data_IF_015616660393
#
_entry.id   IF_015616660393
#
_cell.length_a   1.000
_cell.length_b   1.000
_cell.length_c   1.000
_cell.angle_alpha   90.00
_cell.angle_beta   90.00
_cell.angle_gamma   90.00
#
_symmetry.space_group_name_H-M   'P 1'
#
loop_
_entity.id
_entity.type
_entity.pdbx_description
1 polymer ?
#
# COMPACT_ATOMS: atom_id res chain seq x y z
N UNK A 1 44.59 -59.21 9.83
CA UNK A 1 44.69 -58.31 8.97
C UNK A 1 43.03 -58.43 8.66
N UNK A 2 42.15 -59.29 8.58
CA UNK A 2 40.64 -59.50 8.48
C UNK A 2 40.34 -58.43 9.27
N UNK A 3 40.66 -57.65 10.06
CA UNK A 3 39.59 -56.56 10.69
C UNK A 3 39.81 -55.08 10.37
N UNK A 4 40.74 -55.21 9.26
CA UNK A 4 41.77 -53.74 8.71
C UNK A 4 40.77 -54.12 7.32
N UNK A 5 40.74 -55.08 6.44
CA UNK A 5 39.95 -55.24 5.59
C UNK A 5 38.47 -54.37 5.52
N UNK A 6 37.60 -54.93 6.70
CA UNK A 6 36.11 -54.87 6.73
C UNK A 6 36.05 -52.82 7.28
N UNK A 7 37.06 -52.30 7.86
CA UNK A 7 37.03 -50.70 7.95
C UNK A 7 37.72 -50.21 6.88
N UNK A 8 38.07 -50.62 6.10
CA UNK A 8 38.65 -50.25 4.81
C UNK A 8 36.89 -50.73 3.82
N UNK A 9 36.22 -51.39 3.83
CA UNK A 9 34.61 -51.51 3.31
C UNK A 9 33.90 -50.75 3.69
N UNK A 10 33.98 -50.29 4.84
CA UNK A 10 33.03 -49.30 5.54
C UNK A 10 33.25 -47.89 5.21
N UNK A 11 34.77 -47.48 5.32
CA UNK A 11 35.23 -46.13 4.68
C UNK A 11 34.81 -45.77 2.69
N UNK A 12 34.86 -46.93 2.45
CA UNK A 12 34.57 -46.50 0.94
C UNK A 12 33.41 -46.48 1.14
N UNK A 13 31.91 -47.50 1.70
CA UNK A 13 30.90 -47.49 1.39
C UNK A 13 30.41 -45.52 2.11
N UNK A 14 31.03 -45.35 2.73
CA UNK A 14 30.92 -43.82 3.09
C UNK A 14 30.87 -43.16 2.32
N UNK A 15 31.88 -42.79 1.66
CA UNK A 15 31.93 -41.95 0.53
C UNK A 15 31.24 -42.04 -0.60
N UNK A 16 30.82 -43.04 -1.18
CA UNK A 16 29.82 -43.32 -2.10
C UNK A 16 28.34 -42.33 -1.91
N UNK A 17 28.33 -42.02 -0.93
CA UNK A 17 26.72 -41.65 -0.74
C UNK A 17 27.07 -39.67 -0.36
N UNK A 18 27.86 -39.57 -0.23
CA UNK A 18 27.93 -37.68 -0.50
C UNK A 18 28.06 -37.69 -1.86
N UNK A 19 27.59 -37.92 -2.63
CA UNK A 19 27.71 -37.43 -4.35
C UNK A 19 26.81 -37.49 -5.07
N UNK A 20 25.25 -38.04 -4.04
CA UNK A 20 24.32 -37.88 -4.14
C UNK A 20 22.86 -36.36 -4.26
N UNK A 21 24.35 -35.10 -4.11
CA UNK A 21 23.24 -34.10 -4.52
C UNK A 21 23.83 -33.43 -5.35
N UNK A 22 23.97 -33.94 -6.30
CA UNK A 22 24.07 -33.28 -7.53
C UNK A 22 23.10 -32.15 -7.98
N UNK A 23 23.37 -30.98 -8.26
CA UNK A 23 22.33 -29.71 -8.71
C UNK A 23 21.69 -30.11 -9.73
N UNK A 24 20.52 -30.68 -8.87
CA UNK A 24 18.99 -30.36 -10.50
C UNK A 24 18.47 -29.52 -10.09
N UNK A 25 19.42 -28.33 -10.06
CA UNK A 25 19.04 -27.23 -10.54
C UNK A 25 18.02 -26.47 -11.86
N UNK A 26 17.97 -27.94 -13.06
CA UNK A 26 17.34 -28.04 -13.90
C UNK A 26 15.58 -28.28 -13.64
N UNK A 27 15.54 -28.40 -12.76
CA UNK A 27 13.38 -28.71 -12.48
C UNK A 27 13.05 -27.58 -11.25
N UNK A 28 13.99 -26.65 -11.15
CA UNK A 28 13.36 -25.49 -10.36
C UNK A 28 12.92 -24.87 -11.58
N UNK A 29 11.63 -24.32 -11.21
CA UNK A 29 11.20 -22.98 -12.35
C UNK A 29 11.88 -21.89 -11.81
N UNK A 30 13.03 -21.07 -12.40
CA UNK A 30 13.46 -20.17 -12.19
C UNK A 30 12.99 -19.16 -12.95
N UNK A 31 12.43 -18.00 -11.90
CA UNK A 31 11.66 -17.09 -12.72
C UNK A 31 12.97 -15.70 -13.32
N UNK A 32 13.28 -16.60 -14.46
CA UNK A 32 14.05 -16.03 -15.57
C UNK A 32 13.19 -15.19 -16.59
N UNK A 33 13.60 -13.62 -16.35
CA UNK A 33 13.24 -12.61 -16.98
C UNK A 33 11.86 -12.50 -17.27
N UNK A 34 11.15 -10.71 -17.45
CA UNK A 34 10.50 -10.22 -17.67
C UNK A 34 9.94 -11.00 -18.96
N UNK A 35 8.35 -10.91 -19.21
CA UNK A 35 7.75 -11.60 -20.27
C UNK A 35 8.26 -10.68 -21.31
N UNK A 36 8.13 -11.75 -22.66
CA UNK A 36 9.14 -10.66 -23.81
C UNK A 36 7.85 -9.50 -24.10
N UNK A 37 6.38 -10.09 -24.17
CA UNK A 37 5.30 -8.90 -24.57
C UNK A 37 4.13 -9.12 -23.10
N UNK A 38 3.71 -8.48 -23.47
CA UNK A 38 2.10 -8.27 -22.63
C UNK A 38 1.30 -7.38 -23.69
N UNK A 39 0.74 -7.80 -23.84
CA UNK A 39 -0.72 -6.91 -24.88
C UNK A 39 -1.82 -6.46 -24.45
N UNK A 40 -1.99 -5.51 -24.16
CA UNK A 40 -3.17 -4.79 -23.70
C UNK A 40 -4.03 -4.11 -24.92
N UNK A 41 -5.01 -5.04 -24.78
CA UNK A 41 -6.09 -4.81 -26.18
C UNK A 41 -6.74 -3.61 -26.40
N UNK A 42 -6.70 -2.61 -27.42
CA UNK A 42 -7.82 -1.82 -27.73
C UNK A 42 -8.97 -1.55 -27.57
N UNK A 43 -9.88 -1.22 -26.20
CA UNK A 43 -11.12 -1.22 -26.16
C UNK A 43 -11.83 -0.88 -27.21
N UNK A 44 -13.16 -1.51 -27.62
CA UNK A 44 -14.26 -0.77 -28.72
C UNK A 44 -14.68 -0.04 -28.73
N UNK A 45 -14.58 0.87 -26.97
CA UNK A 45 -14.76 2.03 -27.27
C UNK A 45 -14.03 3.48 -27.20
N UNK A 46 -12.98 2.94 -27.67
CA UNK A 46 -11.50 3.52 -27.81
C UNK A 46 -12.36 4.88 -28.60
N UNK A 47 -12.65 5.33 -29.53
CA UNK A 47 -13.00 6.31 -30.65
C UNK A 47 -14.43 6.62 -29.78
N UNK A 48 -15.22 6.12 -29.26
CA UNK A 48 -16.16 6.72 -28.53
C UNK A 48 -16.12 7.97 -27.76
N UNK A 49 -17.22 8.98 -27.50
CA UNK A 49 -17.03 9.73 -26.16
C UNK A 49 -17.93 9.09 -24.98
N UNK A 50 -16.93 9.12 -23.70
CA UNK A 50 -16.36 8.43 -22.77
C UNK A 50 -16.83 9.84 -21.78
N UNK A 51 -18.14 9.71 -20.72
CA UNK A 51 -17.68 10.53 -19.57
C UNK A 51 -17.39 9.90 -18.68
N UNK A 52 -16.72 10.44 -17.83
CA UNK A 52 -16.38 9.47 -16.32
C UNK A 52 -17.28 9.75 -15.66
N UNK A 53 -17.89 9.02 -14.65
CA UNK A 53 -18.57 9.25 -13.44
C UNK A 53 -18.46 8.15 -12.73
N UNK A 54 -18.42 8.80 -10.96
CA UNK A 54 -18.45 8.11 -9.94
C UNK A 54 -18.05 6.73 -9.80
N UNK A 55 -19.32 6.00 -10.36
CA UNK A 55 -19.81 4.18 -10.59
C UNK A 55 -19.52 3.91 -11.69
N UNK A 56 -19.08 4.20 -12.63
CA UNK A 56 -18.68 4.00 -13.93
C UNK A 56 -17.54 3.49 -13.87
N UNK A 57 -17.41 2.23 -14.94
CA UNK A 57 -16.09 1.65 -15.12
C UNK A 57 -15.82 1.71 -17.05
N UNK A 58 -14.30 1.08 -17.12
CA UNK A 58 -13.96 1.21 -18.57
C UNK A 58 -12.97 -0.27 -18.69
N UNK A 59 -14.01 -0.99 -19.14
CA UNK A 59 -13.59 -2.67 -19.57
C UNK A 59 -11.91 -2.49 -20.70
N UNK A 60 -11.15 -3.65 -20.29
CA UNK A 60 -9.98 -3.78 -20.59
C UNK A 60 -10.07 -4.93 -21.10
N UNK A 61 -9.07 -5.88 -21.76
CA UNK A 61 -8.49 -7.13 -21.92
C UNK A 61 -7.10 -6.96 -22.11
N UNK A 62 -6.09 -8.55 -21.70
CA UNK A 62 -5.14 -8.34 -22.17
C UNK A 62 -4.50 -9.50 -22.66
N UNK A 63 -3.29 -9.58 -23.31
CA UNK A 63 -2.89 -11.20 -23.57
C UNK A 63 -2.06 -11.60 -22.39
N UNK A 64 -2.36 -12.81 -21.48
CA UNK A 64 -1.62 -13.68 -20.63
C UNK A 64 0.21 -13.51 -21.07
N UNK A 65 0.81 -12.63 -20.31
CA UNK A 65 2.46 -12.68 -20.82
C UNK A 65 2.94 -14.00 -19.99
N UNK A 66 3.90 -14.85 -21.28
CA UNK A 66 4.72 -15.76 -20.92
C UNK A 66 5.92 -15.37 -19.74
N UNK A 67 5.71 -15.78 -18.35
CA UNK A 67 6.89 -16.18 -17.24
C UNK A 67 7.73 -16.79 -17.47
N UNK A 68 7.75 -18.14 -18.42
CA UNK A 68 8.12 -19.26 -18.62
C UNK A 68 7.93 -20.43 -17.36
N UNK A 69 7.19 -19.96 -16.41
CA UNK A 69 6.08 -21.00 -15.72
C UNK A 69 4.94 -20.49 -15.12
N UNK A 70 4.10 -21.53 -14.87
CA UNK A 70 2.83 -20.87 -14.16
C UNK A 70 3.01 -20.29 -12.97
N UNK A 71 2.80 -19.18 -12.92
CA UNK A 71 2.94 -18.29 -12.01
C UNK A 71 1.68 -17.03 -11.91
N UNK A 72 1.13 -16.72 -10.44
CA UNK A 72 0.29 -15.83 -10.46
C UNK A 72 0.47 -14.46 -10.74
N UNK A 73 0.37 -14.02 -11.62
CA UNK A 73 0.70 -12.59 -11.99
C UNK A 73 -0.03 -11.33 -11.36
N UNK A 74 0.29 -10.61 -10.97
CA UNK A 74 -0.57 -8.89 -10.64
C UNK A 74 -0.05 -8.13 -11.50
N UNK A 75 -1.11 -7.46 -11.99
CA UNK A 75 -1.52 -6.58 -12.90
C UNK A 75 -2.06 -4.89 -12.89
N UNK A 76 -1.62 -4.17 -12.99
CA UNK A 76 -2.11 -2.91 -12.42
C UNK A 76 -1.85 -1.58 -13.85
N UNK A 77 -3.19 -0.83 -13.66
CA UNK A 77 -3.17 0.13 -14.60
C UNK A 77 -2.28 1.37 -14.70
N UNK A 78 -1.66 2.01 -15.66
CA UNK A 78 -1.22 3.38 -15.41
C UNK A 78 -1.71 4.18 -16.29
N UNK A 79 -2.32 5.54 -16.35
CA UNK A 79 -2.91 6.32 -16.70
C UNK A 79 -1.88 7.59 -17.18
N UNK A 80 -2.44 7.89 -18.42
CA UNK A 80 -1.74 9.27 -18.79
C UNK A 80 -2.76 10.02 -19.64
N UNK A 81 -2.04 11.55 -19.88
CA UNK A 81 -2.87 12.25 -20.46
C UNK A 81 -2.21 11.97 -22.10
N UNK A 82 -2.66 12.15 -23.61
CA UNK A 82 -2.07 12.82 -24.33
C UNK A 82 -1.83 14.15 -24.46
N UNK A 83 -0.95 14.87 -24.56
CA UNK A 83 -0.27 16.24 -24.86
C UNK A 83 -0.28 16.60 -26.35
N UNK A 84 -0.65 17.74 -26.96
CA UNK A 84 -0.91 18.37 -28.21
C UNK A 84 0.23 18.03 -29.27
N UNK A 85 1.67 17.40 -28.49
CA UNK A 85 2.54 17.46 -29.41
C UNK A 85 2.39 15.53 -29.56
N UNK A 86 1.95 15.04 -29.13
CA UNK A 86 1.60 13.70 -29.26
C UNK A 86 2.16 12.73 -28.11
N UNK A 87 2.84 13.52 -27.14
CA UNK A 87 3.66 12.65 -26.18
C UNK A 87 2.31 12.12 -25.20
N UNK A 88 2.89 11.26 -23.88
CA UNK A 88 2.44 10.80 -23.21
C UNK A 88 2.37 11.69 -21.88
N UNK A 89 1.79 12.45 -20.71
CA UNK A 89 2.28 12.67 -19.52
C UNK A 89 1.73 11.41 -18.65
N UNK A 90 2.53 11.24 -18.58
CA UNK A 90 1.84 9.13 -17.31
C UNK A 90 1.89 10.34 -15.98
N UNK A 91 0.87 9.64 -15.50
CA UNK A 91 0.64 9.91 -14.02
C UNK A 91 2.06 9.19 -12.85
N UNK A 92 2.58 9.65 -12.20
CA UNK A 92 3.76 9.53 -11.81
C UNK A 92 3.86 10.15 -10.30
N UNK A 93 4.41 8.98 -9.11
CA UNK A 93 4.56 9.69 -7.96
C UNK A 93 5.46 10.72 -7.84
N UNK A 94 5.84 11.10 -6.62
CA UNK A 94 6.83 12.16 -6.45
C UNK A 94 7.83 12.20 -6.83
N UNK A 95 8.59 11.09 -6.77
CA UNK A 95 10.04 10.93 -7.29
C UNK A 95 10.01 10.24 -8.78
N UNK A 96 9.01 10.57 -9.05
CA UNK A 96 8.81 10.16 -10.89
C UNK A 96 8.78 8.78 -11.40
N UNK A 97 8.58 8.14 -9.92
CA UNK A 97 8.24 6.68 -10.40
C UNK A 97 6.52 6.84 -11.04
N UNK A 98 6.37 5.15 -11.68
CA UNK A 98 4.91 4.91 -12.02
C UNK A 98 4.01 4.78 -11.25
N UNK A 99 2.84 5.92 -10.77
CA UNK A 99 1.96 5.85 -10.38
C UNK A 99 0.82 4.81 -10.88
N UNK A 100 0.44 3.57 -10.34
CA UNK A 100 -0.34 3.09 -10.96
C UNK A 100 -2.13 3.45 -9.50
N UNK A 101 -2.58 2.86 -10.77
CA UNK A 101 -4.33 2.75 -10.27
C UNK A 101 -4.26 1.98 -8.94
N UNK A 102 -5.15 2.34 -7.71
CA UNK A 102 -4.86 1.38 -7.11
C UNK A 102 -5.62 -0.43 -6.87
N UNK A 103 -6.22 -0.35 -7.52
CA UNK A 103 -6.80 -2.11 -7.17
C UNK A 103 -6.50 -2.68 -8.61
N UNK A 104 -5.69 -3.54 -7.97
CA UNK A 104 -4.69 -4.33 -8.98
C UNK A 104 -5.54 -5.77 -9.30
N UNK A 105 -5.55 -6.22 -10.64
CA UNK A 105 -5.67 -7.24 -10.94
C UNK A 105 -5.02 -8.62 -11.07
N UNK A 106 -5.41 -9.53 -11.22
CA UNK A 106 -4.94 -11.51 -11.54
C UNK A 106 -5.59 -12.27 -12.37
N UNK A 107 -6.28 -11.25 -13.46
CA UNK A 107 -6.99 -12.14 -14.22
C UNK A 107 -6.86 -11.16 -15.70
N UNK A 108 -7.33 -11.75 -16.54
CA UNK A 108 -6.81 -11.12 -17.83
C UNK A 108 -7.92 -10.65 -18.30
N UNK A 109 -8.64 -9.93 -17.85
CA UNK A 109 -9.48 -8.52 -17.79
C UNK A 109 -9.94 -7.88 -16.94
N UNK A 110 -10.43 -6.24 -16.53
CA UNK A 110 -10.99 -5.55 -15.81
C UNK A 110 -11.91 -4.38 -15.88
N UNK A 111 -12.40 -4.48 -14.99
CA UNK A 111 -13.69 -3.61 -15.63
C UNK A 111 -12.88 -2.45 -14.28
N UNK A 112 -12.20 -1.28 -14.89
CA UNK A 112 -11.65 -0.72 -14.56
C UNK A 112 -12.30 0.93 -13.87
N UNK A 113 -11.79 1.04 -12.57
CA UNK A 113 -13.05 2.21 -11.79
C UNK A 113 -12.73 3.45 -12.92
N UNK A 114 -14.03 3.67 -13.11
CA UNK A 114 -13.71 5.36 -14.19
C UNK A 114 -13.41 6.41 -12.59
N UNK A 115 -13.78 6.12 -11.84
CA UNK A 115 -13.05 7.51 -10.61
C UNK A 115 -11.85 7.22 -10.63
N UNK A 116 -10.95 6.22 -10.46
CA UNK A 116 -9.76 6.13 -10.54
C UNK A 116 -9.12 6.68 -11.41
N UNK A 117 -9.49 6.54 -12.72
CA UNK A 117 -9.40 7.00 -13.82
C UNK A 117 -9.09 8.43 -13.85
N UNK A 118 -10.38 9.30 -13.27
CA UNK A 118 -10.34 10.30 -13.12
C UNK A 118 -9.46 11.28 -12.46
N UNK A 119 -9.09 10.58 -10.83
CA UNK A 119 -7.97 10.54 -9.83
C UNK A 119 -6.50 10.66 -10.78
N UNK A 120 -6.54 10.09 -11.41
CA UNK A 120 -5.36 9.97 -11.90
C UNK A 120 -4.94 10.80 -12.85
N UNK A 121 -6.18 11.07 -13.60
CA UNK A 121 -6.09 12.42 -14.94
C UNK A 121 -6.04 13.73 -13.93
N UNK A 122 -6.54 14.18 -12.76
CA UNK A 122 -6.36 15.21 -12.27
C UNK A 122 -5.05 15.22 -11.14
N UNK A 123 -4.26 14.08 -10.83
CA UNK A 123 -2.95 14.01 -11.16
C UNK A 123 -2.19 14.56 -11.60
N UNK A 124 -2.49 13.88 -13.07
CA UNK A 124 -1.44 14.03 -13.90
C UNK A 124 -1.77 15.77 -14.62
N UNK A 125 -2.72 16.45 -14.17
CA UNK A 125 -2.90 17.87 -14.03
C UNK A 125 -2.67 18.85 -13.59
N UNK A 126 -2.04 17.93 -12.48
CA UNK A 126 -1.70 18.63 -10.83
C UNK A 126 -2.75 19.51 -10.12
N UNK A 127 -3.95 18.99 -9.95
CA UNK A 127 -4.60 19.28 -9.14
C UNK A 127 -4.47 19.04 -7.86
N UNK A 128 -4.85 19.54 -6.90
CA UNK A 128 -4.20 19.06 -5.22
C UNK A 128 -5.67 19.17 -4.49
N UNK A 129 -6.72 20.08 -5.07
CA UNK A 129 -7.85 19.93 -4.07
C UNK A 129 -8.85 20.25 -5.08
N UNK A 130 -10.05 19.75 -4.99
CA UNK A 130 -11.17 19.90 -5.96
C UNK A 130 -11.31 21.61 -6.15
N UNK A 131 -10.92 22.31 -5.65
CA UNK A 131 -11.26 23.84 -6.18
C UNK A 131 -10.32 24.00 -6.78
N UNK A 132 -8.91 23.36 -7.16
CA UNK A 132 -8.05 23.60 -8.02
C UNK A 132 -8.48 23.08 -9.66
N UNK A 133 -9.71 22.22 -9.70
CA UNK A 133 -10.06 22.02 -10.66
C UNK A 133 -10.70 22.94 -11.63
N UNK A 134 -9.95 22.65 -12.99
CA UNK A 134 -10.56 23.05 -14.20
C UNK A 134 -10.76 22.27 -15.18
N UNK A 135 -12.00 22.27 -15.63
CA UNK A 135 -12.19 21.37 -16.73
C UNK A 135 -11.92 21.55 -17.82
N UNK A 136 -11.06 20.62 -17.91
CA UNK A 136 -9.94 20.76 -19.36
C UNK A 136 -10.77 20.15 -20.93
N UNK A 137 -11.98 19.77 -20.93
CA UNK A 137 -12.49 19.58 -22.12
C UNK A 137 -12.22 18.43 -22.14
N UNK A 138 -12.94 17.56 -23.88
CA UNK A 138 -12.76 16.34 -23.95
C UNK A 138 -11.05 15.88 -24.33
N UNK A 139 -10.53 15.27 -23.85
CA UNK A 139 -9.31 14.56 -24.35
C UNK A 139 -8.71 13.40 -24.25
N UNK A 140 -7.76 12.90 -25.44
CA UNK A 140 -7.17 11.61 -25.28
C UNK A 140 -6.24 11.08 -23.92
N UNK A 141 -6.99 10.08 -23.34
CA UNK A 141 -6.04 9.69 -22.36
C UNK A 141 -5.50 8.24 -22.84
N UNK A 142 -4.33 7.89 -22.32
CA UNK A 142 -3.44 7.16 -22.72
C UNK A 142 -3.18 5.83 -21.32
N UNK A 143 -3.59 4.66 -21.67
CA UNK A 143 -3.57 3.49 -20.98
C UNK A 143 -2.23 2.21 -21.07
N UNK A 144 -1.79 2.32 -19.84
CA UNK A 144 -0.39 1.01 -19.96
C UNK A 144 -1.07 0.29 -18.91
N UNK A 145 -0.22 -1.30 -19.03
CA UNK A 145 -0.20 -2.29 -18.16
C UNK A 145 0.80 -2.63 -17.38
N UNK A 146 0.95 -2.66 -16.73
CA UNK A 146 1.94 -3.07 -15.58
C UNK A 146 2.05 -4.19 -14.93
N UNK A 147 2.52 -5.52 -15.34
CA UNK A 147 2.51 -6.86 -15.34
C UNK A 147 3.83 -7.45 -14.75
N UNK A 148 3.45 -8.24 -13.26
CA UNK A 148 4.58 -8.79 -12.30
C UNK A 148 4.34 -10.06 -11.68
N UNK A 149 5.08 -10.73 -11.31
CA UNK A 149 5.17 -11.87 -10.45
C UNK A 149 4.92 -11.06 -8.99
N UNK A 150 4.16 -11.49 -8.02
CA UNK A 150 3.84 -10.91 -6.33
C UNK A 150 4.67 -12.40 -5.73
N UNK A 151 5.61 -12.23 -4.56
CA UNK A 151 5.60 -13.25 -3.70
C UNK A 151 4.80 -13.42 -2.90
N UNK A 152 4.49 -14.65 -2.29
CA UNK A 152 3.96 -15.19 -0.78
C UNK A 152 3.49 -14.14 0.02
N UNK A 153 4.25 -13.08 0.18
CA UNK A 153 4.51 -11.89 1.39
C UNK A 153 4.11 -10.41 0.16
N UNK A 154 2.98 -10.57 -0.88
CA UNK A 154 3.21 -9.88 -1.68
C UNK A 154 4.14 -8.64 -1.78
N UNK A 155 5.39 -9.33 -1.73
CA UNK A 155 6.58 -8.13 -2.66
C UNK A 155 6.26 -8.41 -3.97
N UNK A 156 6.81 -7.65 -4.96
CA UNK A 156 7.24 -7.95 -6.23
C UNK A 156 8.51 -8.53 -6.91
N UNK A 157 8.31 -10.01 -7.30
CA UNK A 157 9.48 -10.48 -7.63
C UNK A 157 10.45 -9.73 -8.65
N UNK A 158 11.71 -9.29 -8.38
CA UNK A 158 12.56 -8.50 -9.30
C UNK A 158 12.75 -9.03 -10.43
N UNK A 159 12.86 -8.49 -11.58
CA UNK A 159 13.20 -8.78 -12.89
C UNK A 159 12.11 -9.43 -13.86
N UNK A 160 10.42 -9.59 -13.30
CA UNK A 160 9.37 -9.89 -13.73
C UNK A 160 8.82 -8.95 -13.90
N UNK A 161 8.77 -7.75 -13.99
CA UNK A 161 7.78 -6.48 -14.17
C UNK A 161 8.21 -6.16 -15.98
N UNK A 162 6.77 -5.61 -16.77
CA UNK A 162 7.12 -5.77 -17.67
C UNK A 162 5.65 -5.07 -18.42
N UNK A 163 5.97 -3.57 -18.72
CA UNK A 163 4.84 -2.76 -19.22
C UNK A 163 4.23 -3.18 -20.54
N UNK A 164 3.02 -3.30 -20.95
CA UNK A 164 2.50 -3.38 -22.02
C UNK A 164 2.68 -2.64 -23.02
N UNK A 165 2.54 -2.22 -24.37
CA UNK A 165 1.98 -1.50 -25.44
C UNK A 165 0.69 -0.47 -24.55
N UNK A 166 0.99 0.76 -25.23
CA UNK A 166 -0.32 2.25 -25.04
C UNK A 166 -1.04 1.62 -25.44
N UNK A 167 -2.42 1.83 -25.11
CA UNK A 167 -4.01 2.12 -25.53
C UNK A 167 -4.14 3.43 -25.48
N UNK A 168 -5.17 4.07 -26.50
CA UNK A 168 -5.76 5.47 -25.78
C UNK A 168 -7.31 5.29 -26.07
N UNK A 169 -7.80 6.22 -25.56
CA UNK A 169 -9.17 6.68 -25.28
C UNK A 169 -9.22 7.95 -25.97
N UNK A 170 -9.89 8.31 -27.23
CA UNK A 170 -9.39 9.14 -27.39
C UNK A 170 -10.66 10.71 -27.53
N UNK A 171 -11.78 10.00 -26.37
CA UNK A 171 -12.96 11.22 -26.25
C UNK A 171 -13.47 10.77 -24.94
N UNK A 172 -12.66 11.39 -24.42
CA UNK A 172 -12.45 11.13 -22.33
C UNK A 172 -13.00 12.19 -21.60
N UNK A 173 -13.80 12.87 -21.51
CA UNK A 173 -14.76 13.97 -20.36
C UNK A 173 -14.57 13.38 -19.05
N UNK A 174 -13.45 14.22 -18.22
CA UNK A 174 -12.96 13.80 -16.76
C UNK A 174 -14.16 14.62 -16.10
N UNK A 175 -14.11 14.70 -14.42
CA UNK A 175 -14.87 15.65 -13.73
C UNK A 175 -14.00 15.73 -12.66
N UNK A 176 -14.58 17.01 -11.74
CA UNK A 176 -13.71 16.99 -10.64
C UNK A 176 -13.62 15.94 -9.76
N UNK A 177 -12.56 15.91 -9.42
CA UNK A 177 -12.32 14.16 -8.21
C UNK A 177 -10.30 14.47 -8.10
N UNK A 178 -10.53 14.28 -6.63
CA UNK A 178 -9.02 14.50 -6.65
C UNK A 178 -8.74 13.10 -5.67
N UNK A 179 -7.55 12.99 -5.20
CA UNK A 179 -6.62 12.02 -3.96
C UNK A 179 -7.28 12.70 -3.41
N UNK A 180 -7.98 11.92 -1.99
CA UNK A 180 -7.74 12.85 -0.56
C UNK A 180 -6.33 12.36 0.38
N UNK A 181 -6.13 13.07 1.10
CA UNK A 181 -5.06 12.56 2.25
C UNK A 181 -5.73 11.56 2.91
N UNK A 182 -5.21 10.20 3.55
CA UNK A 182 -5.18 9.44 4.02
C UNK A 182 -5.20 9.66 5.63
N UNK A 183 -6.07 8.68 6.44
CA UNK A 183 -6.19 8.51 7.90
C UNK A 183 -6.41 7.56 8.60
N UNK A 184 -5.65 7.71 9.59
CA UNK A 184 -5.31 6.33 10.72
C UNK A 184 -6.31 7.03 12.17
N UNK A 185 -6.51 5.79 12.62
CA UNK A 185 -7.93 6.37 14.25
C UNK A 185 -6.78 6.13 15.47
N UNK A 186 -6.96 6.70 16.17
CA UNK A 186 -6.22 6.16 17.16
C UNK A 186 -7.65 5.74 18.45
N UNK A 187 -7.24 4.55 19.26
CA UNK A 187 -8.22 3.83 19.67
C UNK A 187 -7.30 3.62 21.48
N UNK A 188 -7.93 4.08 22.47
CA UNK A 188 -7.28 3.51 23.55
C UNK A 188 -8.48 3.99 25.12
N UNK A 189 -7.90 4.45 26.15
CA UNK A 189 -8.63 4.45 26.96
C UNK A 189 -9.38 6.09 27.36
N UNK A 190 -8.38 6.52 26.05
CA UNK A 190 -8.75 8.21 26.19
C UNK A 190 -10.32 7.85 25.49
N UNK A 191 -10.46 7.16 24.67
CA UNK A 191 -11.61 6.85 23.45
C UNK A 191 -12.49 5.92 24.30
N UNK A 192 -12.81 5.73 25.76
CA UNK A 192 -13.41 4.75 26.16
C UNK A 192 -13.54 3.30 25.49
N UNK A 193 -12.32 3.26 24.91
CA UNK A 193 -12.33 1.77 24.45
C UNK A 193 -13.41 1.17 23.18
N UNK A 194 -13.67 2.13 22.23
CA UNK A 194 -14.94 2.07 21.58
C UNK A 194 -14.47 1.35 20.57
N UNK A 195 -15.23 0.14 20.38
CA UNK A 195 -14.70 -0.62 18.94
C UNK A 195 -14.61 0.12 17.74
N UNK A 196 -13.16 -0.11 17.21
CA UNK A 196 -12.93 0.66 16.44
C UNK A 196 -13.53 -0.12 14.97
N UNK A 197 -15.10 0.24 14.69
CA UNK A 197 -15.79 -0.98 14.43
C UNK A 197 -16.26 0.60 13.03
N UNK A 198 -17.02 -0.07 11.59
CA UNK A 198 -17.90 0.85 10.84
C UNK A 198 -18.99 1.44 11.20
N UNK A 199 -19.49 0.77 12.32
CA UNK A 199 -20.84 1.56 12.80
C UNK A 199 -20.15 2.47 13.87
N UNK A 200 -19.01 2.79 14.29
CA UNK A 200 -18.84 4.14 15.30
C UNK A 200 -18.00 4.85 14.36
N UNK A 201 -18.10 4.67 12.97
CA UNK A 201 -17.57 6.10 12.18
C UNK A 201 -17.28 7.60 12.62
N UNK A 202 -18.84 8.26 12.99
CA UNK A 202 -18.82 9.59 13.37
C UNK A 202 -18.20 9.40 14.41
N UNK A 203 -18.22 8.97 16.10
CA UNK A 203 -17.58 8.49 16.83
C UNK A 203 -15.96 9.14 16.74
N UNK A 204 -15.36 8.14 15.60
CA UNK A 204 -14.12 8.10 15.23
C UNK A 204 -13.43 9.08 14.12
N UNK A 205 -14.46 9.69 13.74
CA UNK A 205 -13.80 11.07 13.12
C UNK A 205 -12.98 12.52 13.59
N UNK A 206 -14.12 12.10 15.08
CA UNK A 206 -12.97 12.97 16.48
C UNK A 206 -11.76 12.40 16.77
N UNK A 207 -11.72 11.60 16.49
CA UNK A 207 -10.60 10.57 16.65
C UNK A 207 -9.66 10.02 15.64
N UNK A 208 -9.41 10.56 14.44
CA UNK A 208 -8.84 10.52 13.47
C UNK A 208 -7.17 11.15 13.20
N UNK A 209 -6.37 11.01 12.58
CA UNK A 209 -4.99 11.42 13.29
C UNK A 209 -4.68 11.45 11.45
N UNK A 210 -4.76 12.89 10.74
CA UNK A 210 -4.65 12.63 9.25
C UNK A 210 -3.76 12.58 8.45
N UNK A 211 -3.20 12.22 7.48
CA UNK A 211 -2.03 12.26 6.92
C UNK A 211 -1.83 14.03 6.79
N UNK A 212 -0.81 14.57 6.02
CA UNK A 212 -0.12 15.81 6.19
C UNK A 212 -0.04 16.24 4.71
N UNK A 213 -0.64 15.29 3.95
CA UNK A 213 -0.62 15.35 2.36
C UNK A 213 -0.96 14.16 1.59
N UNK A 214 -1.31 14.28 0.64
CA UNK A 214 -1.40 12.72 -0.42
C UNK A 214 -0.12 11.81 -0.37
N UNK A 215 -0.07 10.93 -0.01
CA UNK A 215 0.44 9.80 0.21
C UNK A 215 2.28 10.06 0.99
N UNK A 216 1.93 10.83 1.47
CA UNK A 216 3.20 11.45 2.32
C UNK A 216 3.32 10.27 3.32
N UNK A 217 2.26 9.27 4.32
CA UNK A 217 2.81 8.56 5.16
C UNK A 217 3.35 8.94 6.59
N UNK A 218 3.17 10.23 6.35
CA UNK A 218 3.53 11.26 7.42
C UNK A 218 1.84 11.69 8.25
N UNK A 219 1.13 11.31 9.62
CA UNK A 219 0.06 11.72 9.75
C UNK A 219 0.10 12.45 11.16
N UNK A 220 -0.75 13.75 11.30
CA UNK A 220 -0.64 14.06 12.42
C UNK A 220 -1.87 14.58 12.96
N UNK A 221 -1.84 14.86 14.51
CA UNK A 221 -3.12 15.25 15.50
C UNK A 221 -2.71 15.95 16.32
N UNK A 222 -3.39 16.49 16.77
CA UNK A 222 -3.79 17.33 18.03
C UNK A 222 -4.99 16.77 18.96
N UNK A 223 -4.97 16.39 20.06
CA UNK A 223 -5.76 15.73 20.98
C UNK A 223 -5.95 16.57 22.50
N UNK A 224 -7.12 16.83 22.63
CA UNK A 224 -7.33 17.35 24.35
C UNK A 224 -7.62 16.63 24.99
N UNK A 225 -7.03 15.73 25.63
CA UNK A 225 -7.22 14.61 26.51
C UNK A 225 -7.72 14.71 28.07
N UNK A 226 -8.95 14.51 28.44
CA UNK A 226 -9.35 14.68 29.83
C UNK A 226 -8.41 13.68 30.88
N UNK A 227 -8.63 14.48 32.18
CA UNK A 227 -8.00 13.02 32.95
C UNK A 227 -8.57 11.79 33.15
N UNK A 228 -7.60 11.08 32.98
CA UNK A 228 -7.75 9.64 32.45
C UNK A 228 -7.93 8.65 34.17
N UNK A 229 -8.51 7.82 34.25
CA UNK A 229 -8.74 6.73 35.43
C UNK A 229 -7.42 6.17 35.36
N UNK A 230 -7.19 6.04 36.88
CA UNK A 230 -5.70 5.31 37.17
C UNK A 230 -4.38 6.50 36.75
N UNK A 231 -4.87 7.17 36.18
CA UNK A 231 -3.32 8.26 35.95
C UNK A 231 -2.28 8.07 34.68
N UNK A 232 -2.85 7.02 33.67
CA UNK A 232 -2.16 6.99 32.43
C UNK A 232 -2.78 6.99 31.38
N UNK A 233 -2.34 7.39 30.23
CA UNK A 233 -3.11 7.28 28.54
C UNK A 233 -2.39 6.04 28.19
N UNK A 234 -3.47 5.37 27.42
CA UNK A 234 -3.12 4.16 26.82
C UNK A 234 -3.86 4.00 25.59
N UNK A 235 -2.97 3.95 24.46
CA UNK A 235 -3.45 3.43 22.69
C UNK A 235 -2.73 3.00 22.23
N UNK A 236 -3.59 2.55 21.01
CA UNK A 236 -2.60 2.32 20.03
C UNK A 236 -3.67 3.14 18.26
N UNK A 237 -3.40 2.32 17.33
CA UNK A 237 -3.60 2.95 15.97
C UNK A 237 -4.49 1.70 14.83
N UNK A 238 -5.39 2.21 14.08
CA UNK A 238 -6.02 1.51 13.63
C UNK A 238 -6.08 2.17 11.96
N UNK A 239 -5.79 1.26 11.00
CA UNK A 239 -5.68 1.78 9.36
C UNK A 239 -7.02 1.61 9.26
N UNK A 240 -8.32 1.05 9.40
CA UNK A 240 -9.62 1.18 9.27
C UNK A 240 -10.10 1.05 10.36
N UNK A 241 -11.77 0.97 10.10
CA UNK A 241 -12.82 0.96 11.40
C UNK A 241 -13.73 -0.38 10.52
N UNK A 242 -12.90 -1.81 11.14
CA UNK A 242 -13.08 -3.01 10.39
C UNK A 242 -13.36 -3.96 11.69
N UNK A 243 -13.58 -3.38 12.76
CA UNK A 243 -12.95 -4.02 14.38
C UNK A 243 -12.05 -4.53 15.13
N UNK A 244 -12.14 -5.02 15.98
CA UNK A 244 -10.75 -5.86 17.04
C UNK A 244 -9.96 -6.25 16.91
N UNK A 245 -10.72 -7.35 15.63
CA UNK A 245 -10.03 -8.51 15.11
C UNK A 245 -9.16 -9.01 14.23
N UNK A 246 -8.93 -7.65 13.41
CA UNK A 246 -8.72 -7.54 12.03
C UNK A 246 -7.28 -6.68 12.08
N UNK A 247 -6.72 -6.93 10.30
CA UNK A 247 -5.31 -6.68 10.49
C UNK A 247 -5.31 -5.33 10.45
N UNK A 248 -6.17 -4.32 10.27
CA UNK A 248 -5.92 -3.23 10.38
C UNK A 248 -5.29 -2.31 11.83
N UNK A 249 -4.84 -2.63 13.37
CA UNK A 249 -4.38 -2.67 14.10
C UNK A 249 -3.14 -2.47 13.92
N UNK A 250 -2.44 -0.85 14.25
CA UNK A 250 -1.12 -1.16 14.09
C UNK A 250 -0.42 -0.18 15.40
N UNK A 251 0.82 -0.33 15.85
CA UNK A 251 1.12 -0.43 16.90
C UNK A 251 2.79 -0.75 17.69
N UNK A 252 2.66 -1.72 19.08
CA UNK A 252 3.28 -2.57 19.07
C UNK A 252 3.09 -3.57 19.61
N UNK A 253 4.14 -4.71 19.61
CA UNK A 253 3.88 -6.25 19.73
C UNK A 253 3.33 -6.88 21.08
N UNK A 254 3.45 -5.59 22.06
CA UNK A 254 3.04 -5.93 23.35
C UNK A 254 2.89 -4.78 23.91
N UNK A 255 1.98 -4.43 24.94
CA UNK A 255 1.67 -3.24 26.01
C UNK A 255 3.45 -3.10 26.74
N UNK A 256 3.51 -1.39 26.33
CA UNK A 256 4.49 -0.99 26.71
C UNK A 256 4.43 0.02 27.79
N UNK A 257 5.28 0.16 28.87
CA UNK A 257 5.27 1.30 29.15
C UNK A 257 6.30 2.76 29.12
N UNK A 258 5.67 3.43 28.01
CA UNK A 258 6.58 4.58 27.33
C UNK A 258 6.82 5.43 28.61
N UNK A 259 8.08 6.26 28.79
CA UNK A 259 8.34 7.22 28.93
C UNK A 259 8.46 8.94 28.36
N UNK A 260 8.12 9.62 29.08
CA UNK A 260 7.76 10.93 28.50
C UNK A 260 9.81 11.66 28.86
N UNK A 261 9.75 12.05 28.09
CA UNK A 261 11.57 13.24 28.34
C UNK A 261 11.02 13.81 29.30
N UNK A 262 12.15 15.08 29.53
CA UNK A 262 12.07 16.12 30.46
C UNK A 262 11.35 17.24 29.55
N UNK A 263 11.24 17.11 28.34
CA UNK A 263 10.30 18.19 27.41
C UNK A 263 8.59 17.36 27.10
N UNK A 264 8.43 16.18 27.85
CA UNK A 264 6.76 15.77 27.74
C UNK A 264 7.24 15.18 26.39
N UNK A 265 7.80 14.54 25.91
CA UNK A 265 7.94 13.98 24.43
C UNK A 265 8.74 12.36 24.35
N UNK A 266 8.09 11.80 23.63
CA UNK A 266 8.34 10.32 23.53
C UNK A 266 8.88 9.78 21.98
N UNK A 267 9.72 9.41 21.65
CA UNK A 267 10.19 8.96 20.36
C UNK A 267 10.19 7.33 19.87
N UNK A 268 9.74 6.57 19.22
CA UNK A 268 9.54 5.15 19.16
C UNK A 268 9.45 4.50 18.01
N UNK A 269 8.93 3.45 17.86
CA UNK A 269 8.33 2.66 16.70
C UNK A 269 7.12 2.75 16.67
N UNK A 270 6.76 2.41 15.40
CA UNK A 270 5.29 1.55 15.46
C UNK A 270 5.54 0.91 14.21
N UNK A 271 4.72 -0.92 14.56
CA UNK A 271 4.68 -1.74 13.26
C UNK A 271 3.83 -1.72 12.69
N UNK A 272 3.84 -1.84 11.36
CA UNK A 272 2.81 -1.60 10.38
C UNK A 272 2.51 -2.68 9.34
N UNK A 273 3.21 -3.24 9.39
CA UNK A 273 3.06 -4.65 8.31
C UNK A 273 2.39 -6.02 8.79
N UNK A 274 1.29 -6.01 9.85
CA UNK A 274 0.35 -7.10 10.59
C UNK A 274 -0.32 -6.43 11.65
N UNK A 275 -0.87 -7.59 12.08
CA UNK A 275 -2.08 -7.04 13.14
C UNK A 275 -1.11 -6.88 14.73
N UNK A 276 -1.36 -6.04 15.11
CA UNK A 276 -0.19 -5.62 16.22
C UNK A 276 -1.59 -5.13 17.15
N UNK A 277 -1.55 -5.85 18.18
CA UNK A 277 -2.70 -5.45 19.33
C UNK A 277 -1.61 -4.76 20.89
N UNK A 278 -0.12 -4.19 20.70
CA UNK A 278 -0.09 -3.65 21.82
C UNK A 278 -0.36 -2.45 21.98
N UNK A 279 -0.19 -1.54 23.14
CA UNK A 279 -0.33 -0.14 23.05
C UNK A 279 0.75 0.57 23.65
N UNK A 280 0.57 1.74 23.49
CA UNK A 280 1.62 2.57 23.73
C UNK A 280 0.79 3.25 25.14
N UNK A 281 1.90 3.42 26.60
CA UNK A 281 1.16 3.47 27.86
C UNK A 281 2.00 4.77 28.57
N UNK A 282 1.54 5.87 29.09
CA UNK A 282 1.99 7.13 29.41
C UNK A 282 1.67 7.22 30.79
N UNK A 283 2.04 7.57 31.98
CA UNK A 283 2.02 8.27 33.06
C UNK A 283 1.36 9.91 32.58
N UNK A 284 -0.04 10.20 33.15
CA UNK A 284 -0.63 11.08 32.72
C UNK A 284 -1.71 11.37 34.38
N UNK A 285 -1.11 12.55 35.25
CA UNK A 285 -1.74 12.47 36.35
C UNK A 285 -2.71 13.37 35.89
N UNK A 286 -2.54 14.46 35.14
CA UNK A 286 -3.71 15.82 34.66
C UNK A 286 -4.38 15.67 33.56
N UNK A 287 -5.11 16.30 32.97
CA UNK A 287 -5.74 16.93 31.83
C UNK A 287 -4.89 17.23 30.85
N UNK A 288 -4.81 17.26 29.31
CA UNK A 288 -3.63 18.08 28.75
C UNK A 288 -3.98 18.12 27.24
N UNK A 289 -2.90 18.47 26.32
CA UNK A 289 -2.67 18.00 24.89
C UNK A 289 -1.96 16.96 24.55
N UNK A 290 -2.24 15.73 23.92
CA UNK A 290 -1.05 15.06 23.26
C UNK A 290 -1.42 15.34 21.86
N UNK A 291 -0.12 15.77 21.35
CA UNK A 291 0.10 15.84 19.81
C UNK A 291 0.87 14.29 19.39
N UNK A 292 0.30 14.18 18.13
CA UNK A 292 1.00 12.99 17.95
C UNK A 292 1.57 12.83 16.30
N UNK A 293 2.54 12.70 15.97
CA UNK A 293 2.94 12.07 14.49
C UNK A 293 3.61 10.95 14.37
N UNK A 294 3.33 10.07 13.30
CA UNK A 294 3.52 8.66 12.81
C UNK A 294 3.87 9.07 11.61
N UNK A 295 5.22 8.43 11.08
CA UNK A 295 5.71 8.46 9.87
C UNK A 295 5.45 6.67 9.60
N UNK A 296 5.06 6.95 8.84
CA UNK A 296 4.47 5.35 8.46
C UNK A 296 6.20 4.95 7.05
N UNK A 297 6.59 6.02 6.69
CA UNK A 297 7.78 5.54 5.64
C UNK A 297 9.36 4.96 6.60
N UNK A 298 9.22 5.37 7.78
CA UNK A 298 10.31 5.25 8.92
C UNK A 298 10.07 4.28 9.55
N UNK A 299 8.73 4.10 10.28
CA UNK A 299 8.27 2.85 11.32
C UNK A 299 8.53 3.80 12.68
N UNK A 300 8.41 4.95 12.03
CA UNK A 300 8.31 6.16 13.38
C UNK A 300 7.43 6.70 13.80
N UNK A 301 7.34 6.85 15.63
CA UNK A 301 6.14 7.68 16.23
C UNK A 301 6.96 9.12 16.98
N UNK A 302 6.17 9.92 17.31
CA UNK A 302 6.56 11.19 18.05
C UNK A 302 5.42 11.45 19.11
N UNK A 303 5.62 11.53 19.60
CA UNK A 303 4.41 12.02 20.64
C UNK A 303 5.19 12.97 21.58
N UNK A 304 3.98 14.24 21.77
CA UNK A 304 4.37 14.78 22.70
C UNK A 304 2.91 15.59 23.70
N UNK A 305 3.23 15.44 25.42
CA UNK A 305 1.95 15.34 25.94
C UNK A 305 2.49 16.57 26.93
N UNK A 306 1.49 17.42 26.92
CA UNK A 306 1.75 19.32 27.20
C UNK A 306 0.52 19.15 28.62
N UNK A 307 0.54 18.93 29.68
CA UNK A 307 -0.40 19.08 30.77
C UNK A 307 -0.83 20.35 30.83
N UNK A 308 -2.07 20.20 31.06
CA UNK A 308 -2.86 21.56 31.86
C UNK A 308 -2.41 22.28 33.10
N UNK A 309 -2.61 23.63 32.81
CA UNK A 309 -1.80 24.47 33.59
C UNK A 309 -2.98 24.52 35.15
#
# INVERSE_FOLDING_TARGET
>A
MKNIMRMFAFVLGCVGLLTACSDDNGSNPIANKAPSELVLNTPAIANQYIELTDKGTLSFTWSEPDFGYSALATYRFQVGVQQEDGTVKWNVGKNGEPKFLKTPYTVWNADVSAKEVAMAISNVDGFESIDDYVDMGVRTIAFRLYGNIRSGVGEDVEGTGVFSNTVYLNHVQSYAVVEEPGWIYICGNITGWQEPGAGNKEFYDNWCVPETGVETGIYKASFHIDRQDGDYIQFRFYTELTGWDTDSSIGLSKNTDCQWDSEGKYKGNILTDGRYEGNYKFDAASAGTLDITVNMNTNKVEFKFTPDN
#
